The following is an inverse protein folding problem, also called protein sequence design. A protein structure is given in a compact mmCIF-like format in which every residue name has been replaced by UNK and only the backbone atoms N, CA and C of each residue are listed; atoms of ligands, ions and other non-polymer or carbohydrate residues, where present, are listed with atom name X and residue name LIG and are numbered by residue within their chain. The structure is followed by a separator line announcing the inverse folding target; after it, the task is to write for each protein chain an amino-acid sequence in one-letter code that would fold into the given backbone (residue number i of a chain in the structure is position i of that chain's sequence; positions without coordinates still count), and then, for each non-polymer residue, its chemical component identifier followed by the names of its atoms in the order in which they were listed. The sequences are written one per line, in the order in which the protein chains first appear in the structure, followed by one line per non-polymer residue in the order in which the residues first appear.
data_IF_649847100141
#
_entry.id   IF_649847100141
#
_cell.length_a   1.000
_cell.length_b   1.000
_cell.length_c   1.000
_cell.angle_alpha   90.00
_cell.angle_beta   90.00
_cell.angle_gamma   90.00
#
_symmetry.space_group_name_H-M   'P 1'
#
loop_
_entity.id
_entity.type
_entity.pdbx_description
1 polymer ?
#
# COMPACT_ATOMS: atom_id res chain seq x y z
N UNK A 1 16.75 20.31 1.19
CA UNK A 1 17.79 19.18 1.22
C UNK A 1 18.25 18.41 2.58
N UNK A 2 18.37 17.43 2.22
CA UNK A 2 18.72 16.45 3.15
C UNK A 2 20.12 16.10 3.47
N UNK A 3 20.49 16.29 4.72
CA UNK A 3 22.13 16.53 5.00
C UNK A 3 22.53 14.67 5.04
N UNK A 4 21.45 13.82 5.37
CA UNK A 4 21.99 12.41 5.69
C UNK A 4 20.78 11.68 5.01
N UNK A 5 21.29 10.20 4.52
CA UNK A 5 20.16 9.87 4.12
C UNK A 5 19.01 9.59 5.09
N UNK A 6 17.67 9.20 4.58
CA UNK A 6 16.69 8.52 5.63
C UNK A 6 15.66 7.85 5.49
N UNK A 7 15.69 6.95 6.50
CA UNK A 7 14.84 5.26 5.92
C UNK A 7 13.30 6.30 5.67
N UNK A 8 12.26 4.84 5.52
CA UNK A 8 10.74 5.42 5.92
C UNK A 8 10.64 5.10 7.03
N UNK A 9 9.30 6.37 7.24
CA UNK A 9 9.26 6.48 9.05
C UNK A 9 10.11 7.04 10.19
N UNK A 10 11.14 7.76 9.14
CA UNK A 10 11.55 8.32 9.88
C UNK A 10 11.55 9.88 10.21
N UNK A 11 11.05 10.44 11.36
CA UNK A 11 10.92 11.77 11.68
C UNK A 11 11.48 12.80 11.70
N UNK A 12 11.53 13.74 10.73
CA UNK A 12 12.80 14.46 10.26
C UNK A 12 13.12 15.89 11.16
N UNK A 13 14.56 15.89 11.52
CA UNK A 13 14.59 16.58 12.72
C UNK A 13 15.33 17.80 11.93
N UNK A 14 15.65 19.05 12.77
CA UNK A 14 16.37 19.67 11.83
C UNK A 14 17.88 19.54 11.77
N UNK A 15 18.74 18.82 12.11
CA UNK A 15 19.85 18.17 11.94
C UNK A 15 19.95 17.51 10.52
N UNK A 16 18.69 17.04 9.75
CA UNK A 16 18.44 16.32 8.87
C UNK A 16 18.32 16.72 7.69
N UNK A 17 18.34 18.33 7.87
CA UNK A 17 18.11 19.21 6.76
C UNK A 17 18.53 20.31 6.41
N UNK A 18 19.05 20.80 5.53
CA UNK A 18 19.62 22.26 5.07
C UNK A 18 19.21 22.88 4.35
N UNK A 19 18.64 24.44 4.21
CA UNK A 19 18.41 25.12 3.34
C UNK A 19 19.50 25.38 2.02
N UNK A 20 18.76 25.40 0.71
CA UNK A 20 19.54 25.15 -0.27
C UNK A 20 18.50 26.37 -1.37
N UNK A 21 19.35 27.18 -2.01
CA UNK A 21 19.24 27.99 -2.79
C UNK A 21 19.36 27.11 -4.59
N UNK A 22 18.09 26.79 -4.32
CA UNK A 22 17.75 26.67 -6.17
C UNK A 22 16.88 27.25 -6.79
N UNK A 23 16.82 27.01 -8.35
CA UNK A 23 16.34 27.68 -9.20
C UNK A 23 15.38 26.79 -9.39
N UNK A 24 14.10 26.95 -8.79
CA UNK A 24 12.86 26.04 -9.57
C UNK A 24 12.20 26.45 -9.89
N UNK A 25 12.13 26.72 -11.60
CA UNK A 25 10.96 27.20 -12.35
C UNK A 25 9.43 27.03 -12.10
N UNK A 26 8.59 27.08 -12.73
CA UNK A 26 6.88 26.58 -12.21
C UNK A 26 6.90 25.46 -11.59
N UNK A 27 7.87 24.65 -11.12
CA UNK A 27 7.61 23.13 -10.03
C UNK A 27 7.68 23.82 -8.78
N UNK A 28 7.83 24.86 -8.68
CA UNK A 28 8.95 25.30 -7.18
C UNK A 28 7.67 24.85 -6.19
N UNK A 29 6.19 24.83 -6.24
CA UNK A 29 5.18 24.56 -5.25
C UNK A 29 5.29 23.11 -4.70
N UNK A 30 5.83 21.90 -5.35
CA UNK A 30 5.99 20.59 -5.70
C UNK A 30 7.54 20.42 -4.18
N UNK A 31 7.63 21.34 -3.96
CA UNK A 31 8.95 21.15 -2.77
C UNK A 31 8.66 22.46 -1.46
N UNK A 32 9.37 21.51 -0.34
CA UNK A 32 8.98 22.24 0.81
C UNK A 32 9.78 23.81 0.62
N UNK A 33 9.64 24.51 1.54
CA UNK A 33 10.16 25.96 1.27
C UNK A 33 11.03 26.31 2.40
N UNK A 34 10.51 25.93 3.88
CA UNK A 34 11.37 26.76 4.95
C UNK A 34 11.82 25.28 5.61
N UNK A 35 12.83 25.41 6.62
CA UNK A 35 12.92 23.96 7.92
C UNK A 35 11.52 24.17 8.30
N UNK A 36 11.14 25.06 9.07
CA UNK A 36 9.68 24.91 9.97
C UNK A 36 8.33 23.72 9.39
N UNK A 37 8.25 23.80 8.38
CA UNK A 37 7.54 22.65 7.41
C UNK A 37 7.72 21.64 7.52
N UNK A 38 9.10 21.84 7.55
CA UNK A 38 9.98 19.93 7.53
C UNK A 38 9.91 19.37 8.90
N UNK A 39 10.40 19.97 9.69
CA UNK A 39 10.66 19.47 10.86
C UNK A 39 9.64 18.83 12.12
N UNK A 40 9.70 17.53 12.07
CA UNK A 40 8.30 16.87 12.15
C UNK A 40 7.62 16.26 12.17
N UNK A 41 8.00 16.57 10.40
CA UNK A 41 7.40 15.44 9.37
C UNK A 41 7.92 14.16 9.39
N UNK A 42 7.30 12.60 8.57
CA UNK A 42 7.71 11.94 8.86
C UNK A 42 7.94 11.24 7.24
N UNK A 43 8.69 10.61 6.86
CA UNK A 43 9.67 10.67 5.77
C UNK A 43 8.69 9.16 5.21
N UNK A 44 8.45 9.19 4.10
CA UNK A 44 6.99 8.34 3.10
C UNK A 44 8.07 7.43 2.69
N UNK A 45 9.20 7.46 2.30
CA UNK A 45 10.02 6.59 1.50
C UNK A 45 11.44 7.20 1.81
N UNK A 46 12.02 5.79 1.32
CA UNK A 46 13.23 5.94 1.57
C UNK A 46 14.25 7.04 0.77
N UNK A 47 15.15 8.05 1.11
CA UNK A 47 16.06 8.93 0.37
C UNK A 47 16.99 8.91 0.38
N UNK A 48 18.12 9.73 -0.30
CA UNK A 48 19.45 9.69 0.01
C UNK A 48 19.93 11.22 0.60
N UNK A 49 21.24 11.23 1.07
CA UNK A 49 22.09 12.84 1.41
C UNK A 49 22.04 13.54 -0.34
N UNK A 50 21.83 14.77 -0.30
CA UNK A 50 21.43 15.71 -0.81
C UNK A 50 20.40 15.42 -1.65
N UNK A 51 19.41 14.85 -1.64
CA UNK A 51 18.29 14.89 -1.92
C UNK A 51 16.93 16.54 -1.74
N UNK A 52 16.33 16.99 -2.21
CA UNK A 52 15.93 17.62 -2.13
C UNK A 52 14.38 17.16 -1.93
N UNK A 53 13.31 17.78 -0.89
CA UNK A 53 12.20 17.33 -0.35
C UNK A 53 11.07 17.85 -0.99
N UNK A 54 10.25 17.23 -1.52
CA UNK A 54 8.97 17.62 -1.75
C UNK A 54 8.12 16.94 -0.72
N UNK A 55 6.40 17.93 -1.06
CA UNK A 55 5.37 17.65 -0.34
C UNK A 55 4.93 16.01 -0.52
N UNK A 56 5.11 15.49 -1.61
CA UNK A 56 4.81 13.80 -1.87
C UNK A 56 5.57 12.97 -0.66
N UNK A 57 6.68 13.42 -0.32
CA UNK A 57 7.65 12.56 0.20
C UNK A 57 7.91 12.48 1.43
N UNK A 58 6.82 13.57 2.36
CA UNK A 58 6.57 13.65 3.84
C UNK A 58 5.13 13.01 4.12
N UNK A 59 4.27 13.15 5.54
CA UNK A 59 3.71 13.29 5.94
C UNK A 59 3.43 13.64 7.15
N UNK A 60 2.31 13.74 7.92
CA UNK A 60 2.50 14.38 8.98
C UNK A 60 1.79 13.28 10.44
N UNK A 61 2.22 11.99 9.72
CA UNK A 61 1.35 10.78 10.69
C UNK A 61 2.18 9.51 10.26
N UNK A 62 2.82 8.86 11.25
CA UNK A 62 3.14 7.42 11.13
C UNK A 62 2.10 6.45 10.62
N UNK A 63 0.85 6.42 10.94
CA UNK A 63 -0.16 6.21 11.11
C UNK A 63 0.04 5.87 9.49
N UNK A 64 -0.20 6.55 8.45
CA UNK A 64 -0.49 6.94 7.24
C UNK A 64 0.48 5.88 6.50
N UNK A 65 1.55 5.60 7.74
CA UNK A 65 2.98 4.69 7.14
C UNK A 65 3.01 2.95 7.39
N UNK A 66 1.77 2.71 8.66
CA UNK A 66 1.60 1.84 9.32
C UNK A 66 1.14 0.75 8.24
N UNK A 67 1.88 0.41 7.15
CA UNK A 67 1.16 -0.77 5.98
C UNK A 67 2.03 -1.67 6.02
N UNK A 68 1.16 -3.21 6.04
CA UNK A 68 2.11 -3.84 6.20
C UNK A 68 1.75 -4.54 4.29
N UNK A 69 2.76 -5.22 3.92
CA UNK A 69 2.67 -5.70 2.61
C UNK A 69 2.21 -7.58 2.96
N UNK A 70 0.89 -8.07 2.84
CA UNK A 70 0.19 -9.07 2.68
C UNK A 70 0.13 -9.78 1.52
N UNK A 71 0.91 -10.95 1.55
CA UNK A 71 1.03 -11.99 0.18
C UNK A 71 -0.82 -12.81 -0.17
N UNK A 72 -1.15 -13.06 -0.69
CA UNK A 72 -2.97 -13.37 -0.83
C UNK A 72 -2.71 -15.13 -1.80
N UNK A 73 -2.78 -15.56 -1.73
CA UNK A 73 -2.90 -16.55 -2.92
C UNK A 73 -4.72 -17.16 -3.14
N UNK A 74 -4.62 -16.85 -4.52
CA UNK A 74 -6.52 -17.13 -4.93
C UNK A 74 -5.96 -18.01 -6.23
N UNK A 75 -7.24 -18.52 -6.70
CA UNK A 75 -7.34 -19.40 -7.68
C UNK A 75 -7.68 -17.88 -8.90
N UNK A 76 -7.21 -18.48 -10.20
CA UNK A 76 -7.47 -17.56 -10.77
C UNK A 76 -9.04 -16.98 -11.19
N UNK A 77 -9.60 -18.43 -11.17
CA UNK A 77 -11.06 -17.58 -11.06
C UNK A 77 -11.21 -16.64 -10.15
N UNK A 78 -10.54 -16.12 -9.35
CA UNK A 78 -11.33 -16.09 -7.81
C UNK A 78 -10.69 -14.47 -8.21
N UNK A 79 -9.64 -13.98 -8.70
CA UNK A 79 -9.04 -12.58 -9.14
C UNK A 79 -9.84 -12.11 -10.62
N UNK A 80 -9.97 -11.05 -10.25
CA UNK A 80 -10.43 -9.81 -11.69
C UNK A 80 -9.47 -10.05 -12.88
N UNK A 81 -9.99 -9.87 -13.74
CA UNK A 81 -9.10 -10.19 -14.94
C UNK A 81 -8.63 -8.74 -15.41
N UNK A 82 -7.36 -8.42 -15.65
CA UNK A 82 -6.66 -7.00 -15.65
C UNK A 82 -6.38 -6.22 -14.78
N UNK A 83 -6.39 -7.20 -13.43
CA UNK A 83 -5.59 -6.22 -12.35
C UNK A 83 -4.09 -6.29 -12.38
N UNK A 84 -3.30 -4.65 -12.32
CA UNK A 84 -2.25 -4.59 -12.53
C UNK A 84 -1.67 -3.93 -11.34
N UNK A 85 0.20 -4.40 -11.37
CA UNK A 85 0.59 -3.43 -9.71
C UNK A 85 0.17 -1.93 -9.65
N UNK A 86 -0.28 -1.78 -8.46
CA UNK A 86 -0.88 -0.28 -8.01
C UNK A 86 -2.41 0.01 -8.19
N UNK A 87 -2.82 -0.51 -8.96
CA UNK A 87 -4.47 -1.09 -8.51
C UNK A 87 -5.52 -0.93 -7.56
N UNK A 88 -6.39 -0.21 -7.22
CA UNK A 88 -7.40 -0.57 -6.32
C UNK A 88 -8.04 -1.72 -6.54
N UNK A 89 -8.26 -2.39 -5.38
CA UNK A 89 -9.23 -3.69 -5.26
C UNK A 89 -9.81 -3.87 -4.03
N UNK A 90 -10.81 -4.65 -4.53
CA UNK A 90 -12.00 -4.63 -3.33
C UNK A 90 -11.60 -6.00 -2.93
N UNK A 91 -11.31 -6.36 -1.71
CA UNK A 91 -11.45 -7.83 -1.21
C UNK A 91 -12.85 -8.70 0.09
N UNK A 92 -13.30 -9.41 -0.98
CA UNK A 92 -14.61 -10.35 -0.61
C UNK A 92 -14.14 -11.83 0.33
N UNK A 93 -14.83 -11.76 1.20
CA UNK A 93 -14.46 -13.32 2.00
C UNK A 93 -16.17 -14.02 1.64
N UNK A 94 -15.76 -15.39 1.16
CA UNK A 94 -16.84 -15.98 0.41
C UNK A 94 -16.89 -17.69 1.32
N UNK A 95 -17.79 -17.52 1.29
CA UNK A 95 -17.94 -19.20 2.86
C UNK A 95 -18.40 -19.94 1.33
N UNK A 96 -17.81 -21.23 1.62
CA UNK A 96 -18.45 -21.82 0.10
C UNK A 96 -19.31 -23.08 0.96
N UNK A 97 -20.57 -23.24 0.51
CA UNK A 97 -21.69 -23.90 1.34
C UNK A 97 -21.58 -24.88 0.79
N UNK A 98 -21.29 -26.01 1.95
CA UNK A 98 -21.71 -27.40 1.87
C UNK A 98 -23.24 -27.81 2.28
N UNK A 99 -23.30 -29.23 1.13
CA UNK A 99 -24.70 -29.69 0.71
C UNK A 99 -25.45 -29.43 2.32
N UNK A 100 -26.69 -28.73 1.90
CA UNK A 100 -27.72 -28.73 3.24
C UNK A 100 -27.58 -27.28 4.19
N UNK A 101 -26.44 -26.54 4.10
CA UNK A 101 -25.77 -25.52 5.22
C UNK A 101 -26.11 -23.87 3.85
N UNK A 102 -26.86 -23.36 5.13
CA UNK A 102 -27.56 -22.25 4.82
C UNK A 102 -26.46 -21.21 3.93
N UNK A 103 -26.82 -20.71 2.57
CA UNK A 103 -25.94 -19.66 1.82
C UNK A 103 -25.61 -18.62 2.93
N UNK A 104 -24.71 -17.92 3.09
CA UNK A 104 -23.62 -17.22 4.08
C UNK A 104 -23.33 -16.02 2.37
N UNK A 105 -24.09 -14.77 2.42
CA UNK A 105 -23.84 -13.80 1.31
C UNK A 105 -22.40 -13.71 1.68
N UNK A 106 -21.35 -12.95 0.36
CA UNK A 106 -20.11 -12.36 0.60
C UNK A 106 -20.13 -11.23 1.36
N UNK A 107 -18.73 -11.23 2.02
CA UNK A 107 -18.39 -10.26 2.77
C UNK A 107 -17.24 -9.18 2.57
N UNK A 108 -17.45 -7.99 2.66
CA UNK A 108 -16.49 -7.23 2.25
C UNK A 108 -15.45 -6.90 2.91
N UNK A 109 -14.62 -7.47 3.05
CA UNK A 109 -13.43 -7.31 4.15
C UNK A 109 -12.50 -6.15 3.89
N UNK A 110 -12.07 -5.54 2.71
CA UNK A 110 -10.78 -4.62 2.86
C UNK A 110 -11.61 -4.26 1.22
N UNK A 111 -11.89 -2.77 1.74
CA UNK A 111 -12.06 -2.02 0.15
C UNK A 111 -10.80 -1.07 -0.41
N UNK A 112 -10.81 -0.84 -1.88
CA UNK A 112 -9.82 0.17 -2.12
C UNK A 112 -8.15 -0.20 -1.86
N UNK A 113 -8.26 -1.34 -1.64
CA UNK A 113 -6.22 -1.71 -1.29
C UNK A 113 -5.45 -1.77 -2.38
N UNK A 114 -4.73 -1.38 -2.47
CA UNK A 114 -3.89 -1.17 -3.73
C UNK A 114 -2.77 -2.43 -3.55
N UNK A 115 -2.58 -2.89 -4.56
CA UNK A 115 -2.08 -4.19 -4.94
C UNK A 115 -0.62 -3.93 -5.41
N UNK A 116 0.48 -4.55 -4.61
CA UNK A 116 2.06 -3.81 -5.15
C UNK A 116 2.80 -4.98 -5.42
N UNK A 117 2.23 -6.34 -5.55
CA UNK A 117 2.77 -7.45 -5.42
C UNK A 117 1.75 -8.42 -6.74
N UNK A 118 2.37 -8.70 -7.76
CA UNK A 118 1.89 -9.23 -8.73
C UNK A 118 2.43 -10.94 -9.22
N UNK A 119 2.56 -12.17 -8.82
CA UNK A 119 2.92 -13.56 -9.64
C UNK A 119 1.91 -14.22 -10.30
N UNK A 120 1.90 -14.08 -11.22
CA UNK A 120 1.09 -14.80 -12.10
C UNK A 120 1.88 -15.78 -13.04
N UNK A 121 3.22 -16.18 -12.70
CA UNK A 121 4.54 -17.23 -13.28
C UNK A 121 3.56 -18.70 -13.44
N UNK A 122 2.72 -18.84 -13.00
CA UNK A 122 1.84 -20.14 -12.69
C UNK A 122 0.51 -20.33 -13.56
N UNK A 123 0.12 -19.08 -14.19
CA UNK A 123 -1.35 -18.93 -14.87
C UNK A 123 -1.25 -19.96 -15.80
N UNK A 124 0.16 -20.33 -16.61
CA UNK A 124 -0.61 -20.86 -17.66
C UNK A 124 -0.91 -22.84 -17.65
N UNK A 125 -1.56 -22.86 -16.73
CA UNK A 125 -2.43 -24.33 -16.70
C UNK A 125 -3.68 -24.37 -15.70
N UNK A 126 -4.02 -22.83 -15.28
CA UNK A 126 -5.03 -22.52 -14.40
C UNK A 126 -4.41 -23.05 -12.89
N UNK A 127 -3.46 -22.70 -12.19
CA UNK A 127 -2.73 -22.75 -11.36
C UNK A 127 -3.32 -21.54 -10.32
N UNK A 128 -2.75 -21.80 -8.70
CA UNK A 128 -3.05 -20.50 -8.03
C UNK A 128 -2.11 -19.13 -8.87
N UNK A 129 -3.20 -17.70 -7.59
CA UNK A 129 -1.93 -16.49 -8.27
C UNK A 129 -1.58 -15.85 -7.24
N UNK A 130 -1.00 -15.32 -7.06
CA UNK A 130 -0.19 -14.67 -5.66
C UNK A 130 -0.41 -13.25 -5.85
N UNK A 131 -1.11 -12.66 -4.91
CA UNK A 131 -1.08 -10.88 -5.08
C UNK A 131 -0.38 -10.94 -4.10
N UNK A 132 -0.12 -9.13 -3.73
CA UNK A 132 0.22 -8.57 -2.05
C UNK A 132 -0.07 -7.39 -2.36
N UNK A 133 -0.76 -7.22 -1.27
CA UNK A 133 -1.56 -5.97 -0.96
C UNK A 133 -0.90 -4.63 0.08
N UNK A 134 -1.10 -3.97 -0.07
CA UNK A 134 -0.78 -2.82 1.30
C UNK A 134 -2.07 -2.67 1.44
N UNK A 135 -2.03 -3.00 2.99
CA UNK A 135 -3.32 -3.06 4.39
C UNK A 135 -2.46 -2.45 5.18
N UNK A 136 -3.63 -1.67 6.25
CA UNK A 136 -3.54 -1.21 7.29
C UNK A 136 -2.78 -2.66 8.39
N UNK A 137 -2.21 -2.55 9.60
CA UNK A 137 -1.54 -3.06 10.29
C UNK A 137 -2.53 -3.93 10.93
N UNK A 138 -3.47 -2.93 11.31
CA UNK A 138 -4.38 -2.95 11.98
C UNK A 138 -5.53 -4.10 11.65
N UNK A 139 -5.58 -4.18 10.37
CA UNK A 139 -6.69 -5.26 9.59
C UNK A 139 -6.03 -6.16 9.19
N UNK A 140 -4.57 -6.61 9.31
CA UNK A 140 -3.67 -7.52 9.01
C UNK A 140 -4.27 -9.59 9.28
N UNK A 141 -4.75 -9.19 10.86
CA UNK A 141 -4.95 -10.22 11.27
C UNK A 141 -6.63 -10.73 11.29
N UNK A 142 -7.47 -9.53 10.78
CA UNK A 142 -8.55 -9.87 9.62
C UNK A 142 -8.69 -10.26 8.51
N UNK A 143 -7.71 -9.92 7.89
CA UNK A 143 -7.89 -10.66 6.65
C UNK A 143 -6.99 -12.13 6.27
N UNK A 144 -5.98 -12.19 7.79
CA UNK A 144 -5.35 -13.68 8.10
C UNK A 144 -6.60 -14.82 8.40
N UNK A 145 -7.41 -13.81 9.22
CA UNK A 145 -8.76 -14.80 9.88
C UNK A 145 -8.84 -15.37 8.36
N UNK A 146 -9.48 -14.68 7.32
CA UNK A 146 -10.52 -15.03 6.66
C UNK A 146 -9.99 -15.66 5.50
N UNK A 147 -8.54 -15.86 5.64
CA UNK A 147 -8.07 -16.89 4.59
C UNK A 147 -8.14 -18.31 5.48
N UNK A 148 -8.53 -18.37 6.49
CA UNK A 148 -8.17 -19.98 7.30
C UNK A 148 -10.07 -20.27 7.05
N UNK A 149 -11.20 -19.45 6.68
CA UNK A 149 -12.11 -19.79 7.07
C UNK A 149 -13.10 -20.12 5.76
N UNK A 150 -12.60 -19.36 4.72
CA UNK A 150 -13.11 -19.58 3.48
C UNK A 150 -12.50 -18.80 2.40
N UNK A 151 -12.89 -18.33 1.02
CA UNK A 151 -11.90 -18.32 0.21
C UNK A 151 -12.27 -16.84 -0.22
N UNK A 152 -11.08 -16.10 -0.49
CA UNK A 152 -10.82 -14.60 -1.06
C UNK A 152 -11.14 -14.65 -2.87
N UNK A 153 -12.13 -13.26 -2.28
CA UNK A 153 -12.23 -13.51 -3.88
C UNK A 153 -11.80 -11.58 -4.16
N UNK A 154 -10.78 -11.46 -5.03
CA UNK A 154 -10.26 -10.21 -5.49
C UNK A 154 -10.91 -9.34 -6.75
N UNK A 155 -11.79 -7.92 -6.67
CA UNK A 155 -12.55 -7.50 -7.07
C UNK A 155 -11.47 -5.59 -7.74
N UNK A 156 -11.68 -5.70 -9.24
CA UNK A 156 -11.47 -3.81 -9.19
C UNK A 156 -11.94 -3.35 -8.80
N UNK A 157 -11.99 -2.18 -7.75
CA UNK A 157 -12.48 -1.26 -7.42
C UNK A 157 -12.12 -0.45 -8.50
N UNK A 158 -13.27 0.24 -8.43
CA UNK A 158 -13.88 1.53 -9.30
C UNK A 158 -14.21 2.61 -8.65
N UNK A 159 -13.39 3.54 -8.28
CA UNK A 159 -13.75 4.47 -7.43
C UNK A 159 -13.31 6.12 -8.33
#
# INVERSE_FOLDING_TARGET
MLTNPITTGHVLTPSDIQPVHMNLSSSAQKYLRSADQVVGLVAKRTMGADEVLSVSDVTNSNDSLATSSVPISLRSSDLASGVELGDPVDIYWVLDSRNGEAVVDPILILGAVTVIGLDDSKNALGGDVSISVAIEETQVLRLLSATTQGRLVVVRSYV
#
